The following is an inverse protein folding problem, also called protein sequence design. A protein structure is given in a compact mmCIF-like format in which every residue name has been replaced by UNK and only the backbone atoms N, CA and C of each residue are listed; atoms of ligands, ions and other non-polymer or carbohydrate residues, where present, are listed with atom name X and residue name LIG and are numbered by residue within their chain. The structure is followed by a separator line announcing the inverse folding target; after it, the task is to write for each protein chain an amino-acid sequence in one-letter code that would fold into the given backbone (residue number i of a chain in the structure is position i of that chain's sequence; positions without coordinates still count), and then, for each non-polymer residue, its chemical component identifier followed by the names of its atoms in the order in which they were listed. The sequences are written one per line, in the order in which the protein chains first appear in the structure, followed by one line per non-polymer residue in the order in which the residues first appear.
data_IF_551273143242
#
_entry.id   IF_551273143242
#
_cell.length_a   1.000
_cell.length_b   1.000
_cell.length_c   1.000
_cell.angle_alpha   90.00
_cell.angle_beta   90.00
_cell.angle_gamma   90.00
#
_symmetry.space_group_name_H-M   'P 1'
#
loop_
_entity.id
_entity.type
_entity.pdbx_description
1 polymer ?
#
# COMPACT_ATOMS: atom_id res chain seq x y z
N UNK A 1 22.93 -0.10 6.07
CA UNK A 1 22.38 -0.09 7.10
C UNK A 1 22.17 1.56 7.25
N UNK A 2 20.97 1.80 7.19
CA UNK A 2 20.29 3.09 7.05
C UNK A 2 20.23 3.34 9.09
N UNK A 3 21.14 4.45 9.17
CA UNK A 3 20.92 4.94 11.03
C UNK A 3 20.20 5.96 10.49
N UNK A 4 18.90 6.05 11.16
CA UNK A 4 18.20 6.90 11.55
C UNK A 4 18.30 7.88 13.03
N UNK A 5 18.09 8.65 12.86
CA UNK A 5 18.09 9.27 14.73
C UNK A 5 16.69 8.80 15.49
N UNK A 6 17.30 8.61 16.57
CA UNK A 6 16.28 8.63 17.62
C UNK A 6 14.65 9.17 17.42
N UNK A 7 15.09 10.58 17.49
CA UNK A 7 13.87 11.31 17.19
C UNK A 7 12.87 11.00 16.04
N UNK A 8 13.66 10.63 14.79
CA UNK A 8 12.82 10.25 13.57
C UNK A 8 12.37 8.99 13.74
N UNK A 9 12.79 8.00 14.28
CA UNK A 9 12.00 6.76 14.84
C UNK A 9 10.61 6.40 15.87
N UNK A 10 11.17 7.60 16.72
CA UNK A 10 9.74 7.73 17.27
C UNK A 10 8.88 8.74 16.92
N UNK A 11 8.74 9.70 15.89
CA UNK A 11 7.77 10.31 15.11
C UNK A 11 7.23 8.81 14.20
N UNK A 12 7.83 8.10 13.26
CA UNK A 12 7.63 7.21 12.66
C UNK A 12 6.95 5.96 13.37
N UNK A 13 6.87 5.46 14.70
CA UNK A 13 6.46 4.67 15.56
C UNK A 13 5.00 5.18 15.82
N UNK A 14 5.38 6.55 16.43
CA UNK A 14 3.69 7.05 16.63
C UNK A 14 2.87 7.40 15.49
N UNK A 15 3.09 7.99 14.23
CA UNK A 15 2.55 8.20 13.14
C UNK A 15 2.19 5.92 12.66
N UNK A 16 2.72 5.66 12.90
CA UNK A 16 2.92 3.86 12.45
C UNK A 16 1.27 3.48 13.30
N UNK A 17 1.55 3.87 14.49
CA UNK A 17 0.56 2.94 15.45
C UNK A 17 -0.57 3.82 15.36
N UNK A 18 -0.96 5.26 14.77
CA UNK A 18 -2.12 5.56 14.60
C UNK A 18 -2.67 5.04 13.54
N UNK A 19 -1.95 5.46 12.27
CA UNK A 19 -2.15 4.44 11.06
C UNK A 19 -2.71 3.19 10.98
N UNK A 20 -2.54 2.32 12.12
CA UNK A 20 -2.58 0.95 12.12
C UNK A 20 -4.02 1.04 12.74
N UNK A 21 -4.57 1.88 12.97
CA UNK A 21 -6.01 1.80 14.23
C UNK A 21 -6.98 2.01 12.40
N UNK A 22 -6.54 3.12 11.65
CA UNK A 22 -7.83 3.31 10.69
C UNK A 22 -6.68 2.07 9.30
N UNK A 23 -6.28 1.88 9.36
CA UNK A 23 -5.13 1.15 7.92
C UNK A 23 -6.37 -0.11 7.55
N UNK A 24 -6.80 -0.68 8.44
CA UNK A 24 -7.93 -1.50 8.41
C UNK A 24 -9.18 -1.20 6.94
N UNK A 25 -9.63 0.12 7.82
CA UNK A 25 -11.24 0.17 6.96
C UNK A 25 -10.34 0.62 4.92
N UNK A 26 -8.94 1.23 5.46
CA UNK A 26 -8.38 1.25 3.94
C UNK A 26 -8.05 0.82 2.97
N UNK A 27 -8.13 -0.62 3.66
CA UNK A 27 -7.38 -1.95 2.79
C UNK A 27 -8.51 -3.17 2.75
N UNK A 28 -8.50 -3.00 1.36
CA UNK A 28 -9.17 -4.49 1.16
C UNK A 28 -8.77 -5.35 1.93
N UNK A 29 -9.67 -6.63 2.19
CA UNK A 29 -9.40 -7.84 2.70
C UNK A 29 -8.64 -8.82 1.77
N UNK A 30 -8.02 -8.83 1.21
CA UNK A 30 -7.19 -9.39 0.39
C UNK A 30 -5.06 -9.37 0.23
N UNK A 31 -5.38 -8.15 1.74
CA UNK A 31 -3.92 -7.93 1.78
C UNK A 31 -3.71 -8.54 3.28
N UNK A 32 -2.84 -9.32 3.23
CA UNK A 32 -2.46 -10.18 4.75
C UNK A 32 -1.52 -9.67 5.31
N UNK A 33 -0.25 -8.82 4.93
CA UNK A 33 0.88 -8.21 5.63
C UNK A 33 0.69 -6.92 6.27
N UNK A 34 1.25 -6.77 7.48
CA UNK A 34 1.24 -5.75 8.30
C UNK A 34 -0.20 -5.26 8.63
N UNK A 35 -1.48 -5.79 8.70
CA UNK A 35 -2.66 -5.57 9.08
C UNK A 35 -2.85 -6.18 10.92
N UNK A 36 -3.31 -6.04 11.23
CA UNK A 36 -3.54 -6.04 13.17
C UNK A 36 -4.70 -7.40 12.73
N UNK A 37 -4.96 -8.97 12.99
CA UNK A 37 -6.02 -9.93 12.86
C UNK A 37 -5.70 -10.33 11.13
N UNK A 38 -4.57 -10.11 10.56
CA UNK A 38 -4.10 -11.34 9.45
C UNK A 38 -2.96 -11.73 9.80
N UNK A 39 -3.17 -12.91 9.49
CA UNK A 39 -2.39 -13.80 9.63
C UNK A 39 -1.22 -14.01 7.84
N UNK A 40 0.08 -13.88 8.09
CA UNK A 40 0.65 -14.74 6.65
C UNK A 40 0.44 -15.99 6.20
N UNK A 41 -0.46 -17.06 7.38
CA UNK A 41 -0.34 -18.13 6.99
C UNK A 41 -1.72 -18.38 6.17
N UNK A 42 -2.58 -17.19 6.46
CA UNK A 42 -4.18 -17.02 5.47
C UNK A 42 -3.92 -16.69 4.11
N UNK A 43 -2.49 -15.91 3.68
CA UNK A 43 -2.04 -15.68 2.57
C UNK A 43 -1.83 -17.37 1.64
N UNK A 44 -0.64 -17.70 2.27
CA UNK A 44 -0.54 -19.18 1.87
C UNK A 44 -0.95 -20.31 1.62
N UNK A 45 -2.28 -20.31 2.36
CA UNK A 45 -3.02 -20.93 2.41
C UNK A 45 -4.37 -21.01 1.01
N UNK A 46 -4.56 -19.73 0.87
CA UNK A 46 -5.14 -18.87 -0.03
C UNK A 46 -4.51 -19.61 -1.61
N UNK A 47 -2.93 -19.57 -1.39
CA UNK A 47 -2.54 -19.76 -2.63
C UNK A 47 -2.25 -20.80 -2.71
N UNK A 48 -2.60 -21.57 -2.22
CA UNK A 48 -2.32 -23.16 -2.16
C UNK A 48 -3.96 -23.79 -2.94
N UNK A 49 -5.16 -23.47 -2.21
CA UNK A 49 -6.11 -23.28 -2.72
C UNK A 49 -6.16 -23.14 -4.09
N UNK A 50 -5.65 -21.94 -4.69
CA UNK A 50 -5.82 -21.55 -6.09
C UNK A 50 -4.85 -22.19 -6.45
N UNK A 51 -4.39 -22.60 -6.60
CA UNK A 51 -3.26 -23.78 -7.13
C UNK A 51 -3.51 -25.20 -7.32
N UNK A 52 -4.80 -25.40 -6.24
CA UNK A 52 -5.67 -26.65 -6.21
C UNK A 52 -6.67 -26.53 -7.26
N UNK A 53 -6.93 -25.55 -7.30
CA UNK A 53 -8.53 -25.59 -8.41
C UNK A 53 -7.94 -25.27 -9.57
N UNK A 54 -6.66 -24.42 -9.68
CA UNK A 54 -6.23 -24.44 -11.10
C UNK A 54 -6.05 -25.70 -12.13
N UNK A 55 -5.40 -26.52 -11.12
CA UNK A 55 -4.89 -28.46 -11.19
C UNK A 55 -6.10 -29.48 -11.70
N UNK A 56 -7.58 -28.71 -10.77
CA UNK A 56 -8.78 -29.37 -10.97
C UNK A 56 -9.40 -28.88 -11.95
N UNK A 57 -9.06 -27.68 -12.59
CA UNK A 57 -10.12 -26.99 -13.49
C UNK A 57 -10.08 -27.40 -15.36
N UNK A 58 -8.78 -27.92 -15.50
CA UNK A 58 -8.34 -28.60 -16.61
C UNK A 58 -8.34 -27.18 -18.19
N UNK A 59 -9.00 -26.64 -17.62
CA UNK A 59 -9.01 -25.24 -18.79
C UNK A 59 -7.71 -24.65 -18.46
N UNK A 60 -7.04 -24.47 -19.41
CA UNK A 60 -5.60 -23.61 -19.25
C UNK A 60 -5.76 -22.10 -18.34
N UNK A 61 -5.18 -22.26 -17.39
CA UNK A 61 -4.99 -20.97 -16.27
C UNK A 61 -3.98 -20.29 -15.97
N UNK A 62 -3.83 -19.00 -16.31
CA UNK A 62 -2.63 -18.48 -15.76
C UNK A 62 -2.31 -18.14 -14.52
N UNK A 63 -1.26 -18.39 -13.93
CA UNK A 63 -0.77 -17.75 -12.42
C UNK A 63 -0.21 -16.33 -12.53
N UNK A 64 -0.57 -15.16 -12.37
CA UNK A 64 0.12 -14.11 -12.40
C UNK A 64 0.84 -13.45 -10.45
N UNK A 65 2.63 -13.84 -11.03
CA UNK A 65 3.12 -13.63 -9.67
C UNK A 65 3.52 -12.32 -10.22
N UNK A 66 3.32 -11.10 -9.51
CA UNK A 66 4.16 -9.77 -9.58
C UNK A 66 4.76 -9.47 -8.43
N UNK A 67 6.08 -9.02 -8.68
CA UNK A 67 7.08 -8.74 -8.06
C UNK A 67 7.32 -6.94 -7.85
N UNK A 68 7.94 -6.33 -7.08
CA UNK A 68 8.27 -4.75 -7.03
C UNK A 68 9.74 -4.49 -7.25
N UNK A 69 10.40 -4.83 -8.40
CA UNK A 69 11.70 -3.86 -7.92
C UNK A 69 12.16 -2.87 -7.26
N UNK A 70 12.81 -3.01 -6.19
CA UNK A 70 13.02 -1.90 -5.40
C UNK A 70 11.53 -0.93 -4.65
N UNK A 71 10.71 -1.54 -4.48
CA UNK A 71 9.36 -1.53 -3.74
C UNK A 71 9.17 -0.12 -3.04
N UNK A 72 9.75 -0.13 -1.75
CA UNK A 72 10.52 1.35 -1.12
C UNK A 72 10.88 2.20 -1.96
N UNK A 73 12.20 1.97 -2.33
CA UNK A 73 13.08 3.37 -3.26
C UNK A 73 12.19 3.82 -4.33
N UNK A 74 11.29 3.32 -5.09
CA UNK A 74 10.69 3.60 -6.58
C UNK A 74 9.30 4.77 -6.36
N UNK A 75 8.84 4.73 -4.92
CA UNK A 75 7.45 5.07 -4.96
C UNK A 75 7.87 6.56 -4.79
N UNK A 76 6.36 7.02 -5.96
CA UNK A 76 6.90 8.95 -6.12
C UNK A 76 6.12 9.45 -5.13
N UNK A 77 6.70 10.61 -4.45
CA UNK A 77 5.68 11.20 -3.49
C UNK A 77 4.09 11.76 -3.55
N UNK A 78 4.38 12.37 -4.71
CA UNK A 78 3.02 13.01 -5.19
C UNK A 78 2.11 12.10 -5.18
N UNK A 79 2.24 10.61 -5.76
CA UNK A 79 1.38 9.61 -6.31
C UNK A 79 0.83 9.18 -5.00
N UNK A 80 1.76 9.12 -3.73
CA UNK A 80 1.75 8.59 -2.32
C UNK A 80 0.48 9.43 -1.87
N UNK A 81 1.03 10.76 -2.13
CA UNK A 81 0.06 12.16 -1.46
C UNK A 81 -1.39 12.32 -2.07
N UNK A 82 -1.14 11.73 -3.03
CA UNK A 82 -2.56 11.66 -3.84
C UNK A 82 -3.75 10.69 -3.57
N UNK A 83 -2.56 9.24 -3.72
CA UNK A 83 -3.47 8.39 -2.65
C UNK A 83 -4.23 8.48 -1.32
N UNK A 84 -3.46 8.79 -0.71
CA UNK A 84 -3.81 9.25 0.92
C UNK A 84 -4.94 10.24 0.66
N UNK A 85 -5.15 10.91 -0.65
CA UNK A 85 -5.95 11.73 -0.29
C UNK A 85 -7.36 11.22 -0.91
N UNK A 86 -7.51 10.51 -1.97
CA UNK A 86 -8.32 9.19 -2.63
C UNK A 86 -8.79 8.60 -0.99
N UNK A 87 -8.17 8.04 -0.15
CA UNK A 87 -8.54 7.10 0.73
C UNK A 87 -9.08 7.53 1.35
N UNK A 88 -9.29 9.42 1.96
CA UNK A 88 -9.92 10.05 2.84
C UNK A 88 -9.26 10.68 3.98
N UNK A 89 -7.90 10.33 4.06
CA UNK A 89 -6.70 10.79 4.80
C UNK A 89 -7.00 12.42 4.83
N UNK A 90 -6.81 13.41 6.05
CA UNK A 90 -7.23 14.58 6.55
C UNK A 90 -6.04 15.09 5.80
N UNK A 91 -5.98 16.16 4.97
CA UNK A 91 -4.58 16.83 4.18
C UNK A 91 -3.89 16.95 5.60
N UNK A 92 -3.91 17.80 6.61
CA UNK A 92 -3.04 17.72 7.45
C UNK A 92 -2.11 16.32 8.50
N UNK A 93 -2.93 15.32 7.95
CA UNK A 93 -2.16 14.09 8.25
C UNK A 93 -1.48 13.87 7.23
N UNK A 94 -1.66 13.69 5.36
CA UNK A 94 -0.91 13.69 4.52
C UNK A 94 0.55 14.26 4.86
N UNK A 95 0.18 15.96 4.99
CA UNK A 95 1.41 16.82 5.18
C UNK A 95 2.60 16.06 6.29
N UNK A 96 1.49 15.99 7.57
CA UNK A 96 2.61 15.39 8.16
C UNK A 96 3.26 13.80 8.11
N UNK A 97 2.75 13.14 7.28
CA UNK A 97 3.22 11.83 6.49
C UNK A 97 4.10 12.55 5.80
N UNK A 98 3.56 13.51 4.67
CA UNK A 98 4.84 14.06 3.35
C UNK A 98 6.29 14.41 4.20
N UNK A 99 5.69 14.98 5.15
CA UNK A 99 7.25 15.72 5.93
C UNK A 99 8.34 15.05 6.20
N UNK A 100 7.85 13.62 6.96
CA UNK A 100 8.47 12.64 7.56
C UNK A 100 8.98 11.75 5.90
N UNK A 101 8.67 12.24 5.01
CA UNK A 101 9.61 11.06 4.12
C UNK A 101 10.51 11.64 3.40
N UNK A 102 9.39 13.03 2.86
CA UNK A 102 10.72 14.05 2.28
C UNK A 102 11.59 14.91 2.42
N UNK A 103 11.81 14.67 4.50
CA UNK A 103 13.12 15.37 4.97
C UNK A 103 14.22 14.37 4.81
N UNK A 104 14.24 13.08 3.92
CA UNK A 104 15.14 12.14 4.57
C UNK A 104 16.28 12.53 3.09
N UNK A 105 17.61 12.62 3.75
CA UNK A 105 18.93 12.68 3.08
C UNK A 105 19.34 11.16 3.42
N UNK A 106 20.53 10.78 2.78
CA UNK A 106 21.02 10.03 2.48
C UNK A 106 22.58 10.17 2.31
N UNK A 107 23.46 9.22 3.19
CA UNK A 107 24.79 9.72 3.12
C UNK A 107 25.21 7.84 2.61
N UNK A 108 26.39 7.84 2.33
CA UNK A 108 27.13 6.32 2.04
C UNK A 108 28.07 6.56 2.66
N UNK A 109 28.64 5.81 3.50
CA UNK A 109 29.59 5.77 4.10
C UNK A 109 30.93 4.41 3.30
N UNK A 110 31.80 5.31 2.76
CA UNK A 110 33.03 5.00 2.22
C UNK A 110 33.95 4.98 2.49
N UNK A 111 34.87 3.38 3.07
CA UNK A 111 36.05 3.94 3.94
C UNK A 111 36.29 4.39 5.13
N UNK A 112 35.07 4.37 5.89
CA UNK A 112 34.81 4.92 7.06
C UNK A 112 34.49 6.54 7.12
N UNK A 113 34.17 7.52 6.03
CA UNK A 113 33.95 8.33 5.88
C UNK A 113 33.05 8.73 5.13
N UNK A 114 31.86 9.18 5.51
CA UNK A 114 30.50 9.69 5.06
C UNK A 114 30.73 10.43 3.94
N UNK A 115 30.20 9.91 2.81
CA UNK A 115 29.97 10.91 1.17
C UNK A 115 29.02 12.54 1.94
N UNK A 116 28.55 13.25 0.73
CA UNK A 116 27.75 14.58 0.96
C UNK A 116 26.25 13.77 0.91
N UNK A 117 25.89 14.48 1.39
CA UNK A 117 24.09 14.26 1.99
C UNK A 117 23.78 14.49 0.45
N UNK A 118 23.09 13.46 0.09
CA UNK A 118 21.97 13.65 -1.12
C UNK A 118 20.76 13.32 -0.72
N UNK A 119 19.92 14.26 -1.10
CA UNK A 119 18.77 14.70 -0.88
C UNK A 119 17.43 13.36 -1.88
N UNK A 120 16.78 12.70 -1.05
CA UNK A 120 15.78 11.94 -1.81
C UNK A 120 15.23 12.52 -2.45
N UNK A 121 14.34 12.01 -3.85
CA UNK A 121 13.26 12.80 -4.76
C UNK A 121 12.33 11.84 -4.57
N UNK A 122 12.06 10.52 -3.89
CA UNK A 122 10.61 9.62 -4.14
C UNK A 122 11.41 8.62 -3.42
N UNK A 123 10.33 7.65 -2.91
CA UNK A 123 11.15 6.42 -1.74
C UNK A 123 10.63 6.69 -0.35
N UNK A 124 10.35 5.64 0.13
CA UNK A 124 10.47 5.22 1.28
C UNK A 124 11.53 4.73 2.28
N UNK A 125 11.48 5.02 3.38
CA UNK A 125 12.36 4.82 4.49
C UNK A 125 12.41 3.20 4.71
N UNK A 126 13.46 2.79 4.43
CA UNK A 126 13.13 0.87 4.45
C UNK A 126 13.15 1.09 6.23
N UNK A 127 12.92 0.20 7.10
CA UNK A 127 12.61 -0.12 8.39
C UNK A 127 12.21 -0.05 9.48
N UNK A 128 11.03 0.90 8.77
CA UNK A 128 10.40 1.60 10.05
C UNK A 128 8.59 0.85 9.50
N UNK A 129 8.10 0.65 10.37
CA UNK A 129 6.54 0.14 10.39
C UNK A 129 5.74 1.20 10.02
N UNK A 130 5.87 2.25 9.53
CA UNK A 130 5.19 3.18 8.97
C UNK A 130 5.08 3.05 7.30
N UNK A 131 6.46 2.84 7.08
CA UNK A 131 7.07 2.05 5.05
C UNK A 131 6.23 1.06 5.32
N UNK A 132 6.05 0.37 6.03
CA UNK A 132 5.23 -1.04 5.29
C UNK A 132 4.01 -0.85 5.05
N UNK A 133 3.21 0.43 6.60
CA UNK A 133 1.98 0.48 6.25
C UNK A 133 1.33 1.25 4.44
N UNK A 134 2.35 2.22 4.51
CA UNK A 134 2.35 3.05 3.24
C UNK A 134 2.34 2.35 1.93
N UNK A 135 3.71 1.47 1.92
CA UNK A 135 3.55 0.45 0.78
C UNK A 135 1.81 -0.27 0.43
N UNK A 136 1.68 -0.60 1.77
CA UNK A 136 0.22 -0.96 1.40
C UNK A 136 -0.95 -0.46 0.97
N UNK A 137 -0.52 1.01 1.13
CA UNK A 137 -1.69 1.78 0.28
C UNK A 137 -1.81 1.88 -1.33
N UNK A 138 -0.15 1.48 -1.31
CA UNK A 138 0.20 2.00 -2.97
C UNK A 138 -0.51 0.48 -3.51
N UNK A 139 -0.15 -0.42 -3.51
CA UNK A 139 -0.20 -1.61 -3.77
C UNK A 139 -1.90 -2.24 -3.41
N UNK A 140 -2.75 -1.47 -2.90
CA UNK A 140 -4.36 -1.36 -2.76
C UNK A 140 -4.77 -0.72 -4.17
N UNK A 141 -4.03 0.70 -4.07
CA UNK A 141 -4.25 0.82 -5.41
C UNK A 141 -4.00 0.01 -6.75
N UNK A 142 -3.11 -0.85 -6.71
CA UNK A 142 -2.75 -1.79 -8.14
C UNK A 142 -4.06 -2.89 -7.80
N UNK A 143 -4.03 -3.01 -6.56
CA UNK A 143 -4.89 -4.00 -6.71
C UNK A 143 -6.88 -3.21 -7.28
N UNK A 144 -6.86 -2.32 -7.22
CA UNK A 144 -8.35 -1.52 -7.40
C UNK A 144 -7.76 -1.48 -8.86
N UNK A 145 -7.07 -1.18 -9.78
CA UNK A 145 -6.73 -0.89 -10.84
C UNK A 145 -6.48 -2.71 -11.51
N UNK A 146 -6.09 -3.74 -10.80
CA UNK A 146 -6.61 -4.72 -11.41
C UNK A 146 -7.76 -5.31 -11.60
N UNK A 147 -8.68 -5.17 -11.12
CA UNK A 147 -9.69 -5.28 -10.26
C UNK A 147 -10.62 -4.34 -11.87
N UNK A 148 -10.50 -3.44 -11.78
CA UNK A 148 -10.87 -2.66 -13.00
C UNK A 148 -10.61 -2.93 -14.38
N UNK A 149 -9.34 -3.52 -14.85
CA UNK A 149 -8.93 -4.73 -15.49
C UNK A 149 -10.11 -5.78 -16.10
N UNK A 150 -10.30 -6.75 -14.80
CA UNK A 150 -11.17 -7.40 -14.65
C UNK A 150 -12.55 -7.37 -15.42
N UNK A 151 -12.86 -5.77 -14.53
CA UNK A 151 -13.98 -5.57 -14.95
C UNK A 151 -14.15 -5.08 -16.29
N UNK A 152 -13.75 -4.80 -17.16
CA UNK A 152 -12.96 -4.03 -18.39
C UNK A 152 -13.18 -5.56 -19.26
N UNK A 153 -13.63 -6.40 -19.02
CA UNK A 153 -12.94 -7.79 -19.31
C UNK A 153 -11.55 -7.99 -20.21
N UNK A 154 -10.36 -7.14 -19.79
CA UNK A 154 -9.09 -7.30 -20.09
C UNK A 154 -8.56 -8.37 -19.52
N UNK A 155 -8.62 -9.48 -18.37
CA UNK A 155 -8.75 -10.21 -17.58
C UNK A 155 -10.27 -11.36 -17.20
N UNK A 156 -10.17 -12.50 -17.48
CA UNK A 156 -11.17 -13.11 -16.93
C UNK A 156 -11.01 -13.83 -15.52
N UNK A 157 -11.33 -13.34 -14.11
CA UNK A 157 -10.81 -14.10 -12.81
C UNK A 157 -11.52 -15.11 -13.03
N UNK A 158 -10.78 -15.95 -12.37
CA UNK A 158 -10.91 -17.59 -11.96
C UNK A 158 -12.66 -17.31 -10.89
N UNK A 159 -13.67 -18.44 -11.19
CA UNK A 159 -14.79 -18.56 -10.14
C UNK A 159 -14.38 -18.58 -9.05
N UNK A 160 -14.77 -17.87 -8.08
CA UNK A 160 -14.09 -17.31 -6.63
C UNK A 160 -13.20 -16.31 -6.37
N UNK A 161 -12.65 -15.78 -6.99
CA UNK A 161 -11.97 -14.37 -6.90
C UNK A 161 -13.28 -13.18 -7.23
N UNK A 162 -14.37 -13.42 -7.69
CA UNK A 162 -15.38 -12.52 -8.31
C UNK A 162 -15.99 -11.93 -7.11
N UNK A 163 -16.04 -12.61 -5.80
CA UNK A 163 -17.13 -12.02 -4.90
C UNK A 163 -15.89 -11.36 -3.92
N UNK A 164 -14.78 -11.51 -3.64
CA UNK A 164 -13.64 -10.85 -2.73
C UNK A 164 -13.15 -9.68 -3.06
N UNK A 165 -13.54 -9.15 -4.61
CA UNK A 165 -13.25 -7.82 -5.03
C UNK A 165 -14.85 -7.00 -4.78
N UNK A 166 -15.69 -7.27 -4.96
CA UNK A 166 -16.99 -6.83 -5.09
C UNK A 166 -17.09 -6.64 -3.27
N UNK A 167 -16.30 -7.24 -2.27
CA UNK A 167 -16.71 -6.58 -0.80
C UNK A 167 -15.55 -5.12 -0.72
N UNK A 168 -14.48 -4.99 -1.70
CA UNK A 168 -13.25 -4.32 -1.64
C UNK A 168 -13.97 -3.07 -2.09
N UNK A 169 -14.82 -2.86 -3.15
CA UNK A 169 -15.36 -1.91 -3.68
C UNK A 169 -16.46 -1.08 -3.07
N UNK A 170 -17.40 -1.83 -2.35
CA UNK A 170 -18.45 -1.44 -1.18
C UNK A 170 -18.06 -1.17 0.15
N UNK A 171 -16.55 -1.16 0.23
CA UNK A 171 -16.10 -0.86 1.58
C UNK A 171 -15.18 0.91 0.43
N UNK A 172 -14.49 1.29 -0.46
CA UNK A 172 -13.95 2.20 -0.89
C UNK A 172 -15.49 3.04 -1.21
N UNK A 173 -16.52 2.86 -1.67
CA UNK A 173 -17.52 3.68 -2.00
C UNK A 173 -18.16 4.10 -0.48
N UNK A 174 -18.28 3.46 0.65
CA UNK A 174 -18.45 3.33 1.80
C UNK A 174 -17.90 4.50 2.26
N UNK A 175 -15.87 4.13 2.45
CA UNK A 175 -14.74 5.28 2.54
C UNK A 175 -15.25 6.89 2.09
N UNK A 176 -15.38 6.78 0.98
CA UNK A 176 -15.66 7.79 0.11
C UNK A 176 -17.07 8.52 0.51
N UNK A 177 -17.52 8.07 0.54
CA UNK A 177 -19.02 9.03 0.85
C UNK A 177 -18.68 9.36 2.53
N UNK A 178 -18.57 8.59 3.68
CA UNK A 178 -18.02 9.00 4.83
C UNK A 178 -17.04 9.83 5.29
N UNK A 179 -16.32 9.74 4.29
CA UNK A 179 -14.96 11.40 4.31
C UNK A 179 -14.73 11.91 2.96
N UNK A 180 -15.79 11.82 1.55
CA UNK A 180 -16.02 12.83 0.79
C UNK A 180 -17.15 13.92 0.76
N UNK A 181 -16.54 14.75 2.11
CA UNK A 181 -17.69 16.08 1.84
C UNK A 181 -17.15 16.59 0.61
N UNK A 182 -18.59 17.10 -0.11
CA UNK A 182 -18.79 17.54 -1.17
C UNK A 182 -17.54 18.24 -1.98
N UNK A 183 -17.37 17.81 -3.16
CA UNK A 183 -17.10 18.73 -3.92
C UNK A 183 -18.40 18.60 -5.22
N UNK A 184 -18.93 19.63 -5.04
CA UNK A 184 -20.26 19.75 -5.72
C UNK A 184 -20.68 21.20 -5.72
N UNK A 185 -20.41 22.07 -6.75
CA UNK A 185 -21.27 23.57 -6.46
C UNK A 185 -20.86 24.34 -6.16
N UNK A 186 -19.94 25.37 -7.00
CA UNK A 186 -19.97 26.46 -7.41
C UNK A 186 -20.14 26.72 -8.96
N UNK A 187 -21.09 27.04 -9.31
CA UNK A 187 -21.40 28.17 -10.64
C UNK A 187 -20.56 29.28 -10.47
#
# INVERSE_FOLDING_TARGET
MIIMGCFCKIIAKTLALRMRKVIGEAIGVNQFVFIQGRQFLDCAFIASEMVDLMKKNRRGSLFLKVDFEKAFDSIAWDFLYHTMRLMGFRDKWCKWVMAYVSTTTISILVNGTLTREIHMGKGLRQGGPLSLLLFNLVVEVFSALMYKAINRKHFKAMSGAKDKFSKMLSLWARVGAKYGGGIGGQN
#
